data_IF_113487714107
#
_entry.id   IF_113487714107
#
_cell.length_a   1.000
_cell.length_b   1.000
_cell.length_c   1.000
_cell.angle_alpha   90.00
_cell.angle_beta   90.00
_cell.angle_gamma   90.00
#
_symmetry.space_group_name_H-M   'P 1'
#
loop_
_entity.id
_entity.type
_entity.pdbx_description
1 polymer ?
#
# COMPACT_ATOMS: atom_id res chain seq x y z
N UNK A 1 -6.05 21.20 0.66
CA UNK A 1 -6.93 20.01 1.23
C UNK A 1 -6.10 18.74 0.52
N UNK A 2 -5.54 18.36 1.42
CA UNK A 2 -4.81 16.47 1.36
C UNK A 2 -5.68 15.29 0.81
N UNK A 3 -6.98 15.73 1.19
CA UNK A 3 -8.24 14.92 1.08
C UNK A 3 -8.94 14.95 0.22
N UNK A 4 -9.87 13.92 -0.68
CA UNK A 4 -11.02 13.65 -1.60
C UNK A 4 -11.64 12.74 -1.20
N UNK A 5 -13.10 13.18 -0.96
CA UNK A 5 -14.37 12.36 0.00
C UNK A 5 -13.86 11.21 1.31
N UNK A 6 -12.45 12.15 1.88
CA UNK A 6 -12.29 11.29 3.04
C UNK A 6 -10.86 10.62 3.08
N UNK A 7 -10.49 10.58 1.38
CA UNK A 7 -9.49 9.55 1.10
C UNK A 7 -8.00 10.65 1.01
N UNK A 8 -6.90 10.59 1.08
CA UNK A 8 -5.73 11.60 1.14
C UNK A 8 -5.76 10.97 0.09
N UNK A 9 -4.81 11.77 -1.11
CA UNK A 9 -4.54 11.83 -2.50
C UNK A 9 -3.53 10.71 -2.81
N UNK A 10 -2.51 10.92 -2.09
CA UNK A 10 -1.61 9.98 -1.59
C UNK A 10 -1.65 8.82 -1.58
N UNK A 11 -3.28 8.11 -1.10
CA UNK A 11 -3.32 7.03 -0.47
C UNK A 11 -3.93 6.30 -2.06
N UNK A 12 -4.67 7.25 -2.30
CA UNK A 12 -5.94 7.05 -3.46
C UNK A 12 -4.64 6.82 -5.04
N UNK A 13 -3.27 7.46 -4.75
CA UNK A 13 -2.50 7.32 -5.54
C UNK A 13 -1.45 6.29 -5.68
N UNK A 14 -1.19 5.51 -4.44
CA UNK A 14 -1.11 4.27 -4.23
C UNK A 14 -1.34 3.23 -4.19
N UNK A 15 -2.73 3.28 -4.63
CA UNK A 15 -3.81 2.34 -4.66
C UNK A 15 -4.17 1.98 -6.24
N UNK A 16 -3.67 2.50 -7.08
CA UNK A 16 -3.79 2.64 -8.47
C UNK A 16 -2.58 1.51 -9.49
N UNK A 17 -3.65 0.26 -10.17
CA UNK A 17 -2.59 -0.61 -10.57
C UNK A 17 -1.99 0.41 -11.94
N UNK A 18 -0.57 0.32 -11.62
CA UNK A 18 0.53 1.12 -12.47
C UNK A 18 0.43 0.62 -14.27
N UNK A 19 -1.01 -0.29 -14.19
CA UNK A 19 -0.98 -1.02 -15.55
C UNK A 19 -2.05 -0.39 -16.29
N UNK A 20 -2.84 -0.05 -15.62
CA UNK A 20 -4.58 0.97 -15.72
C UNK A 20 -4.27 2.23 -15.89
N UNK A 21 -2.98 2.87 -15.10
CA UNK A 21 -2.33 4.14 -15.55
C UNK A 21 -1.15 4.17 -15.95
N UNK A 22 -0.92 4.07 -17.28
CA UNK A 22 0.36 4.22 -18.05
C UNK A 22 1.18 5.45 -17.36
N UNK A 23 0.18 6.34 -17.65
CA UNK A 23 0.98 7.93 -17.56
C UNK A 23 0.56 8.86 -16.18
N UNK A 24 0.50 8.30 -15.15
CA UNK A 24 0.46 8.98 -13.89
C UNK A 24 -1.48 9.35 -13.34
N UNK A 25 -1.25 10.25 -12.41
CA UNK A 25 -2.54 10.82 -12.21
C UNK A 25 -3.75 11.25 -13.08
N UNK A 26 -4.48 11.37 -13.29
CA UNK A 26 -5.70 10.88 -14.49
C UNK A 26 -5.75 12.91 -14.26
N UNK A 27 -5.32 13.31 -14.98
CA UNK A 27 -5.24 14.81 -15.44
C UNK A 27 -6.41 14.94 -15.82
N UNK A 28 -7.69 14.26 -16.19
CA UNK A 28 -8.92 14.17 -17.07
C UNK A 28 -9.40 14.99 -16.19
N UNK A 29 -9.52 15.18 -14.56
CA UNK A 29 -11.04 15.82 -13.53
C UNK A 29 -10.32 17.13 -14.08
N UNK A 30 -9.08 17.80 -14.32
CA UNK A 30 -8.43 19.26 -14.52
C UNK A 30 -8.23 19.50 -15.44
N UNK A 31 -8.14 18.74 -16.73
CA UNK A 31 -8.34 19.12 -17.87
C UNK A 31 -10.23 19.43 -18.89
N UNK A 32 -10.98 19.32 -18.29
CA UNK A 32 -12.54 18.92 -18.63
C UNK A 32 -13.06 20.27 -18.58
N UNK A 33 -11.98 21.68 -18.83
CA UNK A 33 -12.77 22.66 -19.02
C UNK A 33 -11.68 23.67 -19.80
N UNK A 34 -11.73 23.79 -20.94
CA UNK A 34 -11.46 24.66 -21.80
C UNK A 34 -11.44 25.91 -21.24
N UNK A 35 -12.09 26.45 -20.25
CA UNK A 35 -12.02 27.87 -19.97
C UNK A 35 -11.06 27.83 -18.52
N UNK A 36 -10.43 26.64 -17.93
CA UNK A 36 -10.02 26.36 -16.89
C UNK A 36 -8.61 26.25 -16.78
N UNK A 37 -8.49 25.16 -18.22
CA UNK A 37 -7.21 24.49 -18.40
C UNK A 37 -5.52 25.63 -18.25
N UNK A 38 -4.68 25.05 -17.64
CA UNK A 38 -3.02 25.94 -17.70
C UNK A 38 -2.99 25.81 -18.79
N UNK A 39 -2.94 24.32 -19.59
CA UNK A 39 -2.38 23.66 -20.92
C UNK A 39 -2.79 24.27 -21.57
N UNK A 40 -2.16 25.15 -22.70
CA UNK A 40 -2.46 26.02 -24.10
C UNK A 40 -2.07 25.85 -25.18
N UNK A 41 -0.74 24.80 -24.74
CA UNK A 41 -0.20 24.30 -26.13
C UNK A 41 0.38 22.41 -25.73
N UNK A 42 0.24 22.44 -26.96
CA UNK A 42 1.48 21.21 -27.18
C UNK A 42 2.53 21.01 -26.75
N UNK A 43 3.08 19.95 -26.54
CA UNK A 43 4.50 20.28 -26.53
C UNK A 43 4.76 20.31 -25.02
N UNK A 44 3.96 21.18 -24.01
CA UNK A 44 4.15 21.37 -22.49
C UNK A 44 4.75 20.18 -21.93
N UNK A 45 5.96 20.36 -20.90
CA UNK A 45 6.08 19.32 -19.93
C UNK A 45 5.37 19.79 -19.04
N UNK A 46 4.52 18.62 -18.35
CA UNK A 46 3.48 18.37 -16.82
C UNK A 46 4.74 17.58 -16.33
N UNK A 47 4.61 18.62 -14.76
CA UNK A 47 5.73 17.75 -13.64
C UNK A 47 3.98 17.65 -13.03
N UNK A 48 3.86 15.88 -12.35
CA UNK A 48 2.94 15.57 -10.95
C UNK A 48 3.60 15.59 -9.96
N UNK A 49 3.17 16.42 -8.65
CA UNK A 49 3.53 15.73 -7.40
C UNK A 49 2.20 16.06 -6.61
N UNK A 50 2.42 14.67 -5.61
CA UNK A 50 1.78 14.70 -4.88
C UNK A 50 1.89 14.83 -3.49
N UNK A 51 1.44 15.70 -3.13
CA UNK A 51 1.40 16.11 -1.72
C UNK A 51 1.72 15.23 -0.39
N UNK A 52 2.76 15.17 0.04
CA UNK A 52 3.06 14.34 1.60
C UNK A 52 2.45 14.74 2.63
N UNK A 53 2.32 14.05 3.76
CA UNK A 53 1.99 14.57 5.35
C UNK A 53 2.22 16.03 5.46
N UNK A 54 3.35 16.51 4.83
CA UNK A 54 3.74 18.36 5.51
C UNK A 54 3.27 18.84 4.43
N UNK A 55 2.28 20.17 4.72
CA UNK A 55 2.06 20.97 3.42
C UNK A 55 2.93 21.49 2.77
N UNK A 56 4.28 21.56 2.72
CA UNK A 56 5.07 21.95 1.96
C UNK A 56 6.34 21.02 1.63
N UNK A 57 5.86 19.67 1.33
CA UNK A 57 6.78 18.06 1.19
C UNK A 57 5.82 17.41 -0.11
N UNK A 58 6.10 16.92 -0.87
CA UNK A 58 5.62 16.75 -2.29
C UNK A 58 6.35 15.48 -2.39
N UNK A 59 6.03 14.75 -3.30
CA UNK A 59 6.48 13.65 -3.89
C UNK A 59 6.48 13.35 -5.72
N UNK A 60 7.68 13.51 -6.46
CA UNK A 60 7.23 13.43 -7.88
C UNK A 60 6.42 12.10 -8.37
N UNK A 61 5.17 12.45 -9.21
CA UNK A 61 4.55 11.05 -9.17
C UNK A 61 5.17 11.02 -10.78
N UNK A 62 5.02 12.10 -11.36
CA UNK A 62 5.14 11.73 -13.04
C UNK A 62 6.12 13.17 -13.84
N UNK A 63 6.24 12.95 -14.98
CA UNK A 63 6.48 14.07 -15.68
C UNK A 63 6.21 13.59 -16.91
N UNK A 64 5.45 14.49 -17.67
CA UNK A 64 5.09 13.83 -19.15
C UNK A 64 4.77 15.23 -20.03
N UNK A 65 4.99 14.97 -21.12
CA UNK A 65 4.85 15.49 -22.55
C UNK A 65 3.30 15.33 -22.90
N UNK A 66 2.96 16.50 -22.82
CA UNK A 66 1.16 16.87 -23.96
C UNK A 66 1.47 16.51 -25.13
N UNK A 67 0.83 15.90 -25.89
CA UNK A 67 1.19 15.26 -27.11
C UNK A 67 -0.06 15.99 -27.68
N UNK A 68 -1.40 15.96 -27.34
CA UNK A 68 -2.20 16.16 -27.60
C UNK A 68 -3.59 17.51 -26.97
N UNK A 69 -4.10 18.11 -26.97
CA UNK A 69 -5.07 19.02 -26.14
C UNK A 69 -6.53 19.00 -27.13
N UNK A 70 -7.36 18.16 -25.73
CA UNK A 70 -8.95 17.66 -26.60
C UNK A 70 -9.73 18.98 -25.50
N UNK A 71 -10.48 19.16 -25.65
CA UNK A 71 -11.83 20.19 -25.51
C UNK A 71 -12.63 19.34 -24.34
N UNK A 72 -13.08 18.13 -24.99
CA UNK A 72 -13.68 17.36 -24.01
C UNK A 72 -13.62 16.11 -23.00
N UNK A 73 -12.28 15.92 -23.51
CA UNK A 73 -11.68 14.29 -22.77
C UNK A 73 -10.26 15.01 -22.27
N UNK A 74 -9.95 13.71 -21.93
CA UNK A 74 -8.31 14.17 -21.29
C UNK A 74 -7.57 14.95 -22.43
N UNK A 75 -6.35 15.16 -21.93
CA UNK A 75 -5.47 15.56 -23.15
C UNK A 75 -4.49 14.32 -22.95
N UNK A 76 -4.20 14.30 -24.14
CA UNK A 76 -3.05 12.88 -24.65
C UNK A 76 -2.05 13.23 -24.24
N UNK A 77 -1.10 12.36 -23.54
CA UNK A 77 -0.26 12.51 -23.08
C UNK A 77 0.93 11.55 -22.99
N UNK A 78 2.52 11.68 -23.09
CA UNK A 78 3.43 10.93 -23.01
C UNK A 78 4.23 11.15 -22.05
N UNK A 79 4.74 9.72 -21.37
CA UNK A 79 6.04 10.24 -19.88
C UNK A 79 6.69 10.14 -20.39
N UNK A 80 8.17 11.09 -19.99
CA UNK A 80 9.54 11.61 -20.31
C UNK A 80 10.38 10.45 -19.78
N UNK A 81 10.48 9.79 -20.49
CA UNK A 81 11.47 8.57 -20.26
C UNK A 81 12.42 8.71 -19.44
N UNK A 82 13.35 9.68 -20.02
CA UNK A 82 15.08 9.82 -19.32
C UNK A 82 14.41 10.10 -17.60
N UNK A 83 13.10 10.45 -17.06
CA UNK A 83 12.57 10.81 -15.48
C UNK A 83 12.09 10.06 -15.27
N UNK A 84 11.69 8.89 -16.16
CA UNK A 84 10.74 7.96 -15.28
C UNK A 84 11.87 7.11 -13.88
N UNK A 85 13.12 7.41 -14.30
CA UNK A 85 13.61 6.34 -12.84
C UNK A 85 13.54 7.09 -11.79
N UNK A 86 12.99 8.36 -11.63
CA UNK A 86 12.71 9.03 -10.74
C UNK A 86 11.27 9.22 -10.33
N UNK A 87 10.39 8.64 -10.88
CA UNK A 87 9.04 9.07 -10.55
C UNK A 87 8.99 7.77 -9.46
N UNK A 88 7.81 8.69 -7.94
CA UNK A 88 7.71 8.22 -7.33
C UNK A 88 9.13 8.00 -5.81
N UNK A 89 10.03 8.64 -6.63
CA UNK A 89 11.45 8.36 -5.90
C UNK A 89 11.77 9.74 -5.00
N UNK A 90 11.63 10.79 -6.18
CA UNK A 90 12.21 12.22 -5.94
C UNK A 90 11.33 12.94 -4.46
N UNK A 91 11.65 13.47 -3.44
CA UNK A 91 11.39 14.15 -2.47
C UNK A 91 11.47 15.34 -3.08
N UNK A 92 10.71 16.52 -3.14
CA UNK A 92 11.18 17.83 -2.96
C UNK A 92 10.42 18.50 -1.55
N UNK A 93 10.75 19.79 -1.25
CA UNK A 93 10.32 20.79 -0.92
C UNK A 93 9.93 21.95 -1.65
N UNK A 94 8.66 22.07 -1.80
CA UNK A 94 7.88 23.40 -2.74
C UNK A 94 7.30 24.28 -1.65
N UNK A 95 7.82 25.15 -1.60
CA UNK A 95 6.45 26.68 -0.13
C UNK A 95 6.14 27.27 -1.66
N UNK A 96 4.93 27.36 -2.10
CA UNK A 96 3.83 28.10 -2.68
C UNK A 96 2.72 28.70 -1.85
N UNK A 97 3.01 29.80 -2.02
CA UNK A 97 1.87 31.34 -1.64
C UNK A 97 0.94 31.06 -2.45
N UNK A 98 0.56 30.49 -3.46
CA UNK A 98 -0.70 30.78 -4.27
C UNK A 98 -1.86 29.74 -4.06
N UNK A 99 -2.80 29.99 -4.07
CA UNK A 99 -3.72 29.34 -3.91
C UNK A 99 -4.36 28.00 -5.39
N UNK A 100 -4.14 26.99 -5.46
CA UNK A 100 -4.18 26.43 -6.29
C UNK A 100 -3.81 24.82 -6.43
N UNK A 101 -4.14 24.23 -7.31
CA UNK A 101 -3.57 23.10 -8.06
C UNK A 101 -2.32 22.76 -8.85
N UNK A 102 -2.12 23.62 -9.61
CA UNK A 102 -2.24 23.89 -10.70
C UNK A 102 -1.29 25.45 -10.87
N UNK A 103 -0.12 25.43 -11.46
CA UNK A 103 0.66 26.63 -11.51
C UNK A 103 2.20 26.83 -12.30
N UNK A 104 2.50 27.16 -12.98
CA UNK A 104 3.69 27.80 -13.37
C UNK A 104 4.99 27.34 -12.74
N UNK A 105 5.51 25.87 -12.99
CA UNK A 105 6.94 25.74 -11.65
C UNK A 105 7.94 26.80 -11.65
N UNK A 106 8.19 27.13 -13.15
CA UNK A 106 9.38 28.08 -13.31
C UNK A 106 9.38 29.24 -12.73
N UNK A 107 7.85 29.64 -11.93
CA UNK A 107 8.06 31.11 -11.43
C UNK A 107 8.11 30.53 -9.70
N UNK A 108 8.58 29.29 -9.15
CA UNK A 108 9.25 28.61 -8.03
C UNK A 108 10.17 27.93 -7.33
N UNK A 109 10.73 28.04 -8.81
CA UNK A 109 12.04 27.12 -9.17
C UNK A 109 13.36 27.34 -7.97
N UNK A 110 13.23 28.89 -7.49
CA UNK A 110 13.71 29.37 -6.44
C UNK A 110 13.33 28.88 -4.93
N UNK A 111 12.49 28.21 -4.86
CA UNK A 111 11.49 27.44 -3.60
C UNK A 111 11.63 26.17 -3.86
N UNK A 112 11.87 25.89 -5.11
CA UNK A 112 12.30 24.22 -4.86
C UNK A 112 13.26 23.58 -4.23
N UNK A 113 13.18 22.45 -3.61
CA UNK A 113 14.43 21.85 -3.23
C UNK A 113 14.04 20.60 -3.59
N UNK A 114 15.15 19.90 -3.84
CA UNK A 114 14.99 17.96 -3.45
C UNK A 114 15.49 17.86 -2.19
N UNK A 115 14.77 17.11 -1.25
CA UNK A 115 15.32 16.94 0.06
C UNK A 115 15.61 15.37 0.21
N UNK A 116 15.46 14.98 -0.81
CA UNK A 116 15.39 13.08 -0.61
C UNK A 116 15.30 12.50 -1.67
N UNK A 117 15.91 11.20 -2.08
CA UNK A 117 16.01 10.44 -3.26
C UNK A 117 15.84 9.39 -2.40
N UNK A 118 14.78 8.41 -3.13
CA UNK A 118 14.59 7.10 -2.24
C UNK A 118 15.24 5.86 -3.14
N UNK A 119 16.00 5.16 -2.28
CA UNK A 119 16.60 3.86 -3.11
C UNK A 119 15.25 2.85 -3.67
N UNK A 120 13.80 3.12 -3.69
CA UNK A 120 13.14 2.36 -3.93
C UNK A 120 12.03 3.10 -4.25
N UNK A 121 10.76 3.22 -5.27
CA UNK A 121 9.69 3.88 -5.16
C UNK A 121 8.91 3.97 -3.89
N UNK A 122 8.49 5.17 -3.78
CA UNK A 122 7.51 5.53 -2.95
C UNK A 122 6.10 4.75 -2.58
N UNK A 123 5.52 4.16 -1.71
CA UNK A 123 4.61 3.03 -2.04
C UNK A 123 4.62 3.03 -0.75
N UNK A 124 3.37 2.34 -0.80
CA UNK A 124 2.88 1.71 0.79
C UNK A 124 1.57 2.31 1.28
N UNK A 125 0.94 2.23 2.20
CA UNK A 125 -0.77 2.86 2.85
C UNK A 125 0.15 3.09 4.69
N UNK A 126 -0.33 4.32 5.14
CA UNK A 126 -0.07 4.03 6.51
C UNK A 126 -0.62 3.34 7.28
N UNK A 127 0.08 2.76 8.54
CA UNK A 127 -0.53 1.59 9.05
C UNK A 127 -1.71 2.49 10.20
N UNK A 128 -2.84 1.28 9.57
CA UNK A 128 -4.40 1.99 9.62
C UNK A 128 -4.86 2.06 10.85
N UNK A 129 -4.09 0.98 12.03
CA UNK A 129 -4.64 0.68 13.35
C UNK A 129 -4.87 -0.45 13.12
N UNK A 130 -4.47 -1.67 14.20
CA UNK A 130 -4.43 -2.82 14.41
C UNK A 130 -5.83 -3.64 13.58
N UNK A 131 -7.02 -3.08 14.30
CA UNK A 131 -8.52 -3.67 13.70
C UNK A 131 -9.04 -3.15 12.54
N UNK A 132 -7.97 -2.64 12.08
CA UNK A 132 -8.52 -1.90 10.37
C UNK A 132 -7.72 -2.71 9.49
N UNK A 133 -6.99 -3.17 9.73
CA UNK A 133 -6.08 -4.27 8.77
C UNK A 133 -6.89 -5.23 8.34
N UNK A 134 -7.25 -5.30 7.48
CA UNK A 134 -7.52 -6.34 6.26
C UNK A 134 -6.98 -6.05 4.63
N UNK A 135 -5.43 -6.67 4.90
CA UNK A 135 -4.53 -6.37 3.60
C UNK A 135 -4.26 -7.96 2.92
N UNK A 136 -4.73 -7.74 1.89
CA UNK A 136 -3.96 -8.47 0.97
C UNK A 136 -2.42 -9.18 1.07
N UNK A 137 -1.93 -10.13 1.19
CA UNK A 137 -0.70 -10.91 1.21
C UNK A 137 0.39 -10.01 0.20
N UNK A 138 -0.20 -9.79 -1.02
CA UNK A 138 1.05 -8.95 -1.59
C UNK A 138 1.17 -7.47 -1.49
N UNK A 139 0.23 -6.73 -0.95
CA UNK A 139 0.15 -5.74 -1.05
C UNK A 139 0.73 -5.06 0.83
N UNK A 140 0.50 -6.12 1.89
CA UNK A 140 1.00 -5.65 3.03
C UNK A 140 2.45 -6.10 2.78
N UNK A 141 3.17 -7.12 2.12
CA UNK A 141 4.43 -7.30 1.67
C UNK A 141 4.86 -6.20 1.18
N UNK A 142 4.54 -4.96 -0.06
CA UNK A 142 4.89 -4.37 -0.66
C UNK A 142 5.32 -3.26 0.18
N UNK A 143 3.73 -3.33 1.33
CA UNK A 143 3.85 -2.12 2.09
C UNK A 143 5.50 -2.52 3.50
N UNK A 144 5.43 -3.33 3.90
CA UNK A 144 6.48 -3.97 4.78
C UNK A 144 7.95 -3.70 4.35
N UNK A 145 8.32 -3.78 3.01
CA UNK A 145 9.59 -3.72 2.04
C UNK A 145 9.69 -2.49 1.55
N UNK A 146 9.40 -1.42 1.16
CA UNK A 146 8.69 -0.64 0.22
C UNK A 146 9.23 0.64 0.79
N UNK A 147 8.94 1.47 1.93
CA UNK A 147 8.96 2.61 2.12
C UNK A 147 8.85 3.33 4.22
N UNK A 148 9.36 4.27 3.50
CA UNK A 148 9.34 5.55 5.32
C UNK A 148 7.97 4.92 6.20
N UNK A 149 6.83 4.12 5.06
CA UNK A 149 5.87 4.01 5.81
C UNK A 149 5.85 2.62 5.92
N UNK A 150 6.62 1.72 5.58
CA UNK A 150 6.63 0.81 6.27
C UNK A 150 7.42 0.55 7.93
N UNK A 151 8.28 1.65 8.13
CA UNK A 151 9.04 1.20 8.96
C UNK A 151 7.69 1.77 10.36
N UNK A 152 6.81 2.36 10.02
CA UNK A 152 5.54 2.55 10.94
C UNK A 152 4.93 1.09 11.21
N UNK A 153 4.53 0.42 9.89
CA UNK A 153 4.00 -0.25 10.22
C UNK A 153 4.97 -1.65 11.09
N UNK A 154 6.32 -1.71 10.44
CA UNK A 154 7.11 -2.75 11.14
C UNK A 154 7.30 -2.56 12.76
N UNK A 155 7.19 -1.22 13.39
CA UNK A 155 7.51 -0.68 14.16
C UNK A 155 6.24 -1.10 15.16
N UNK A 156 4.72 -1.12 14.61
CA UNK A 156 3.91 -1.21 15.40
C UNK A 156 3.51 -3.25 15.76
N UNK A 157 3.58 -3.71 14.48
CA UNK A 157 4.03 -5.46 14.06
C UNK A 157 5.09 -5.68 14.71
N UNK A 158 6.04 -5.39 15.58
CA UNK A 158 6.97 -5.30 16.52
C UNK A 158 6.53 -5.65 17.97
N UNK A 159 5.74 -4.33 18.18
CA UNK A 159 5.39 -4.09 19.63
C UNK A 159 4.21 -4.95 20.62
N UNK A 160 3.63 -5.94 19.64
CA UNK A 160 2.40 -6.67 19.80
C UNK A 160 2.32 -8.16 19.39
N UNK A 161 2.26 -9.13 20.55
CA UNK A 161 1.68 -10.20 20.52
C UNK A 161 0.15 -10.12 19.82
N UNK A 162 -0.24 -11.07 19.14
CA UNK A 162 -1.58 -11.27 18.27
C UNK A 162 -2.24 -12.58 18.44
N UNK A 163 -3.80 -12.51 17.90
CA UNK A 163 -3.93 -13.85 17.37
C UNK A 163 -4.96 -13.21 16.04
N UNK A 164 -4.67 -13.71 14.91
CA UNK A 164 -5.09 -13.08 13.62
C UNK A 164 -5.61 -13.69 12.68
N UNK A 165 -6.18 -13.84 11.65
CA UNK A 165 -6.56 -14.49 10.28
C UNK A 165 -6.24 -14.24 9.24
N UNK A 166 -6.04 -15.51 8.46
CA UNK A 166 -5.47 -15.35 6.93
C UNK A 166 -7.39 -15.62 6.49
N UNK A 167 -7.43 -15.12 5.81
CA UNK A 167 -8.82 -15.06 4.99
C UNK A 167 -8.61 -15.51 3.40
N UNK A 168 -8.04 -16.99 3.29
CA UNK A 168 -8.75 -16.96 1.71
C UNK A 168 -10.02 -16.54 0.97
N UNK A 169 -9.97 -15.52 0.35
CA UNK A 169 -10.88 -14.85 -0.49
C UNK A 169 -11.43 -15.93 -1.83
N UNK A 170 -10.96 -17.13 -2.09
CA UNK A 170 -11.13 -18.02 -3.20
C UNK A 170 -12.13 -18.95 -2.84
N UNK A 171 -11.48 -19.53 -2.14
CA UNK A 171 -12.12 -21.10 -1.17
C UNK A 171 -13.09 -20.66 -0.23
N UNK A 172 -13.05 -18.90 0.43
CA UNK A 172 -13.76 -18.97 1.42
C UNK A 172 -13.69 -19.65 2.46
N UNK A 173 -12.35 -19.65 3.00
CA UNK A 173 -11.56 -20.48 4.01
C UNK A 173 -10.74 -19.73 4.75
N UNK A 174 -10.75 -19.86 6.29
CA UNK A 174 -10.42 -18.93 7.09
C UNK A 174 -9.20 -19.90 7.88
N UNK A 175 -8.15 -19.52 8.16
CA UNK A 175 -6.90 -19.97 9.00
C UNK A 175 -6.70 -19.16 10.06
N UNK A 176 -6.86 -19.36 11.61
CA UNK A 176 -6.83 -18.66 12.78
C UNK A 176 -5.59 -19.44 13.19
N UNK A 177 -4.11 -18.63 13.24
CA UNK A 177 -3.29 -18.44 14.11
C UNK A 177 -2.75 -17.06 15.07
N UNK A 178 -1.71 -17.30 16.02
CA UNK A 178 -1.24 -16.51 16.91
C UNK A 178 0.23 -16.32 16.56
N UNK A 179 0.90 -15.13 17.37
CA UNK A 179 1.95 -14.68 17.32
C UNK A 179 2.60 -14.58 18.83
N UNK A 180 2.89 -15.27 19.76
CA UNK A 180 4.04 -15.28 21.07
C UNK A 180 4.99 -15.45 21.37
N UNK A 181 5.56 -15.68 21.96
CA UNK A 181 7.08 -15.54 22.49
C UNK A 181 7.78 -14.08 22.34
N UNK A 182 8.98 -14.51 22.85
CA UNK A 182 9.54 -13.02 23.29
C UNK A 182 10.44 -12.39 22.04
N UNK A 183 10.64 -13.57 21.42
CA UNK A 183 11.69 -13.22 19.44
C UNK A 183 10.47 -13.20 18.04
N UNK A 184 8.76 -13.26 18.87
CA UNK A 184 7.82 -13.33 17.78
C UNK A 184 6.73 -12.70 17.88
N UNK A 185 7.11 -11.34 17.64
CA UNK A 185 6.25 -10.34 17.31
C UNK A 185 5.70 -10.57 16.04
N UNK A 186 4.23 -10.22 16.23
CA UNK A 186 3.44 -10.24 15.09
C UNK A 186 4.42 -10.34 13.69
N UNK A 187 5.22 -9.47 13.34
CA UNK A 187 5.97 -8.63 12.54
C UNK A 187 6.66 -10.17 11.79
N UNK A 188 7.30 -11.08 12.88
CA UNK A 188 8.40 -12.33 12.99
C UNK A 188 7.19 -13.29 12.19
N UNK A 189 6.33 -13.42 12.78
CA UNK A 189 5.03 -14.45 12.43
C UNK A 189 4.39 -14.54 10.70
N UNK A 190 4.29 -12.84 10.54
CA UNK A 190 3.62 -12.66 9.33
C UNK A 190 4.65 -12.79 7.97
N UNK A 191 6.03 -12.51 8.22
CA UNK A 191 7.10 -12.10 7.32
C UNK A 191 7.85 -14.28 7.31
N UNK A 192 7.35 -14.95 8.34
CA UNK A 192 7.55 -16.56 7.95
C UNK A 192 6.39 -16.83 6.49
N UNK A 193 5.09 -15.65 6.86
CA UNK A 193 4.66 -16.30 5.46
C UNK A 193 4.97 -15.55 4.24
N UNK A 194 5.46 -14.69 4.50
CA UNK A 194 6.30 -13.99 3.35
C UNK A 194 7.04 -14.61 2.42
N UNK A 195 7.66 -14.94 3.52
CA UNK A 195 8.86 -16.20 2.84
C UNK A 195 8.53 -17.57 2.39
N UNK A 196 7.68 -18.12 2.81
CA UNK A 196 7.37 -20.06 2.94
C UNK A 196 6.05 -19.88 2.60
N UNK A 197 4.86 -18.85 2.04
CA UNK A 197 3.35 -18.61 1.67
C UNK A 197 3.06 -19.63 3.02
N UNK A 198 3.19 -20.55 3.53
CA UNK A 198 2.70 -21.20 4.38
C UNK A 198 2.52 -20.79 6.06
N UNK A 199 4.06 -20.34 6.22
CA UNK A 199 4.03 -19.96 7.74
C UNK A 199 4.40 -21.22 8.25
N UNK A 200 5.05 -22.40 7.46
CA UNK A 200 5.15 -23.50 8.17
C UNK A 200 3.94 -24.40 8.77
N UNK A 201 2.20 -23.43 8.17
CA UNK A 201 1.49 -24.93 8.54
C UNK A 201 1.13 -25.46 7.88
N UNK A 202 0.91 -26.87 8.28
CA UNK A 202 0.65 -28.18 7.64
C UNK A 202 -0.48 -28.14 6.08
N UNK A 203 -1.92 -27.88 6.39
CA UNK A 203 -2.88 -27.50 5.22
C UNK A 203 -2.39 -26.31 4.62
N UNK A 204 -1.82 -25.41 5.09
CA UNK A 204 -1.51 -24.66 3.65
C UNK A 204 -0.22 -24.97 2.95
N UNK A 205 0.79 -25.75 3.61
CA UNK A 205 1.85 -26.68 2.63
C UNK A 205 1.05 -27.19 1.42
N UNK A 206 0.00 -27.91 1.90
CA UNK A 206 -0.99 -28.97 1.28
C UNK A 206 -1.54 -28.03 -0.10
N UNK A 207 -2.53 -27.19 0.74
CA UNK A 207 -2.80 -26.04 -0.21
C UNK A 207 -1.54 -25.57 -1.57
N UNK A 208 -0.31 -25.24 -0.88
CA UNK A 208 0.44 -24.88 -1.70
C UNK A 208 0.91 -25.86 -2.98
N UNK A 209 0.94 -26.83 -2.82
CA UNK A 209 1.48 -28.02 -3.40
C UNK A 209 0.31 -28.23 -4.48
N UNK A 210 -1.08 -28.25 -3.89
CA UNK A 210 -2.08 -28.65 -4.82
C UNK A 210 -2.05 -27.45 -5.37
N UNK A 211 -2.02 -26.47 -5.67
CA UNK A 211 -1.79 -25.25 -6.78
C UNK A 211 -0.32 -25.45 -7.40
N UNK A 212 0.18 -26.41 -7.64
CA UNK A 212 1.33 -26.35 -8.30
C UNK A 212 2.68 -25.30 -7.97
N UNK A 213 2.80 -25.82 -6.47
CA UNK A 213 3.63 -24.09 -6.16
C UNK A 213 3.55 -22.73 -6.67
N UNK A 214 2.29 -22.30 -6.95
CA UNK A 214 2.38 -20.73 -7.66
C UNK A 214 2.13 -20.48 -6.56
N UNK A 215 3.24 -19.68 -6.17
CA UNK A 215 2.89 -18.10 -5.34
C UNK A 215 1.94 -17.08 -5.55
N UNK A 216 1.43 -16.80 -6.84
CA UNK A 216 0.15 -16.17 -7.02
C UNK A 216 -0.60 -16.04 -6.53
N UNK A 217 -0.88 -17.86 -6.05
CA UNK A 217 -2.33 -17.78 -5.25
C UNK A 217 -2.58 -17.26 -4.17
N UNK A 218 -1.48 -17.33 -3.12
CA UNK A 218 -1.53 -17.01 -1.79
C UNK A 218 -1.07 -15.30 -2.00
N UNK A 219 -0.75 -14.85 -2.60
CA UNK A 219 -0.17 -13.55 -2.64
C UNK A 219 -1.35 -12.79 -3.42
N UNK A 220 -2.55 -13.31 -4.22
CA UNK A 220 -3.68 -12.12 -4.41
C UNK A 220 -4.88 -13.14 -3.92
N UNK A 221 -4.69 -14.06 -3.17
CA UNK A 221 -5.82 -14.45 -2.50
C UNK A 221 -6.01 -14.12 -0.96
N UNK A 222 -4.87 -14.50 -0.28
CA UNK A 222 -4.44 -15.17 1.00
C UNK A 222 -4.65 -13.12 1.96
N UNK A 223 -5.83 -12.43 2.91
CA UNK A 223 -5.72 -11.21 3.16
C UNK A 223 -5.19 -11.69 4.72
N UNK A 224 -4.67 -10.40 5.52
CA UNK A 224 -4.50 -10.96 7.02
C UNK A 224 -5.10 -9.89 7.69
N UNK A 225 -5.65 -10.19 8.81
CA UNK A 225 -6.54 -9.52 9.53
C UNK A 225 -6.04 -9.80 11.09
N UNK A 226 -6.21 -9.17 12.04
CA UNK A 226 -5.94 -8.90 13.69
C UNK A 226 -7.19 -9.29 13.91
N UNK A 227 -7.26 -10.56 15.21
CA UNK A 227 -8.51 -10.33 15.93
C UNK A 227 -8.27 -9.82 17.29
N UNK A 228 -7.47 -9.80 17.73
CA UNK A 228 -6.93 -9.67 19.12
C UNK A 228 -5.49 -9.56 19.43
N UNK A 229 -5.06 -8.66 20.02
CA UNK A 229 -3.83 -7.71 20.43
C UNK A 229 -3.41 -8.08 21.76
N UNK A 230 -2.26 -8.16 22.05
CA UNK A 230 -2.02 -8.49 23.51
C UNK A 230 -0.22 -7.74 23.61
N UNK A 231 -0.17 -6.75 25.22
CA UNK A 231 1.20 -6.74 25.27
C UNK A 231 2.12 -7.68 25.66
N UNK A 232 3.71 -7.46 25.19
CA UNK A 232 4.42 -8.21 24.77
C UNK A 232 4.38 -9.28 26.01
N UNK A 233 3.80 -8.54 27.51
CA UNK A 233 3.96 -8.97 29.07
C UNK A 233 3.14 -10.14 29.07
N UNK A 234 1.90 -10.43 28.16
CA UNK A 234 0.81 -11.17 28.49
C UNK A 234 1.43 -12.68 28.48
N UNK A 235 1.09 -13.71 29.06
CA UNK A 235 1.39 -14.96 28.75
C UNK A 235 0.89 -15.59 27.69
N UNK A 236 1.97 -16.46 27.30
CA UNK A 236 2.03 -17.37 25.84
C UNK A 236 0.63 -17.98 25.50
N UNK A 237 0.43 -18.62 27.22
CA UNK A 237 -0.60 -19.89 27.69
C UNK A 237 -1.82 -19.19 27.04
N UNK A 238 -2.19 -17.68 27.41
CA UNK A 238 -3.53 -16.96 27.49
C UNK A 238 -3.60 -16.29 25.72
N UNK A 239 -2.57 -16.61 25.37
CA UNK A 239 -2.62 -16.31 23.79
C UNK A 239 -3.02 -17.66 22.81
N UNK A 240 -3.15 -18.52 23.43
CA UNK A 240 -3.23 -20.10 23.32
C UNK A 240 -4.72 -20.28 23.30
N UNK A 241 -5.23 -20.06 24.43
CA UNK A 241 -6.58 -19.76 24.74
C UNK A 241 -7.31 -19.38 23.54
N UNK A 242 -6.78 -17.88 23.50
CA UNK A 242 -7.21 -17.23 23.07
C UNK A 242 -7.66 -17.66 21.16
N UNK A 243 -6.21 -17.87 20.63
CA UNK A 243 -6.37 -18.99 19.28
C UNK A 243 -7.40 -19.72 19.18
N UNK A 244 -7.37 -20.48 20.25
CA UNK A 244 -8.23 -21.72 20.30
C UNK A 244 -9.66 -21.28 20.83
N UNK A 245 -9.97 -19.88 21.04
CA UNK A 245 -11.58 -19.82 20.91
C UNK A 245 -11.48 -19.03 19.74
N UNK A 246 -10.91 -18.58 18.99
CA UNK A 246 -11.03 -17.86 17.57
C UNK A 246 -11.15 -19.44 16.80
N UNK A 247 -10.74 -20.14 16.75
CA UNK A 247 -10.78 -21.05 15.58
C UNK A 247 -12.00 -21.83 16.01
N UNK A 248 -12.37 -21.66 17.06
CA UNK A 248 -13.80 -22.33 17.51
C UNK A 248 -15.08 -21.49 17.32
N UNK A 249 -15.23 -20.45 17.14
CA UNK A 249 -15.80 -19.28 16.92
C UNK A 249 -16.05 -19.45 14.99
N UNK A 250 -14.87 -19.32 14.62
CA UNK A 250 -14.51 -19.27 13.26
C UNK A 250 -15.10 -20.71 12.61
N UNK A 251 -14.88 -22.05 13.52
CA UNK A 251 -15.30 -22.98 13.00
C UNK A 251 -14.04 -23.53 11.85
N UNK A 252 -12.84 -23.24 12.18
CA UNK A 252 -11.73 -22.80 11.10
C UNK A 252 -11.35 -24.76 11.34
N UNK A 253 -11.68 -25.42 12.27
CA UNK A 253 -10.90 -26.71 12.23
C UNK A 253 -11.94 -27.71 11.46
N UNK A 254 -12.88 -27.10 11.03
CA UNK A 254 -13.87 -27.89 9.67
C UNK A 254 -13.34 -27.66 8.30
N UNK A 255 -12.88 -28.67 7.93
CA UNK A 255 -12.11 -28.73 6.90
C UNK A 255 -12.75 -28.11 5.31
N UNK A 256 -14.24 -27.63 6.02
CA UNK A 256 -15.06 -26.93 4.78
C UNK A 256 -14.94 -25.52 5.17
N UNK A 257 -14.61 -25.22 6.03
CA UNK A 257 -14.95 -24.01 6.32
C UNK A 257 -13.23 -22.96 6.78
N UNK A 258 -12.56 -24.06 6.99
CA UNK A 258 -10.98 -23.35 7.58
C UNK A 258 -9.95 -24.56 7.38
N UNK A 259 -8.44 -24.13 7.57
CA UNK A 259 -7.29 -24.55 7.35
C UNK A 259 -6.78 -24.96 8.36
N UNK A 260 -7.48 -24.87 9.71
CA UNK A 260 -6.53 -25.34 11.10
C UNK A 260 -7.10 -26.64 11.76
N UNK A 261 -5.86 -27.31 12.31
CA UNK A 261 -5.99 -28.66 12.16
C UNK A 261 -6.44 -29.22 14.09
N UNK A 262 -5.50 -28.31 14.85
CA UNK A 262 -5.32 -28.59 16.17
C UNK A 262 -6.22 -28.06 16.95
#
# INVERSE_FOLDING_TARGET
>A
NTEYNGERHIDSWLKRDEREDKYGPDFSFWARSPKKTYIKKGNELVVVAIQLDRSDVWLLASVCKITKINIDSPCEREPVEKYRKWFNRVIFRLSKSAQGYNFTLRKFLDRCEVIGVLDKPYGGKRFPGYFNINERMSDLMNYLQNTNLGEDWKKELRAVKAVYCLNDHKEHKVYIGSAYNDNGCLLKRWNDYFHTLHGGNVELRKLFEEHGNDSNYFLDNFYFSILEIFPNTVNDEYILEREHHWMSVFDSRNPEVGYNKN
#
